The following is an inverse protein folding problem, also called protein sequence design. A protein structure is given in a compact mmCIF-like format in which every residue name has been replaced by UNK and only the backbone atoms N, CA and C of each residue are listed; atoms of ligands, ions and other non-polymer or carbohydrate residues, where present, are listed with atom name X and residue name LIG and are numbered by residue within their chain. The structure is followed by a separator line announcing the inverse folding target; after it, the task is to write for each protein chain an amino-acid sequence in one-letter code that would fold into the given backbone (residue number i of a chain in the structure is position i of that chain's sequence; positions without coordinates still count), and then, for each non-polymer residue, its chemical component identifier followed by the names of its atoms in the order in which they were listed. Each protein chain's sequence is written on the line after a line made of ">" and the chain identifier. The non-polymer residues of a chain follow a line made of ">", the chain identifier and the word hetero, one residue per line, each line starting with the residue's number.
data_IF_847484445165
#
_entry.id   IF_847484445165
#
_cell.length_a   1.000
_cell.length_b   1.000
_cell.length_c   1.000
_cell.angle_alpha   90.00
_cell.angle_beta   90.00
_cell.angle_gamma   90.00
#
_symmetry.space_group_name_H-M   'P 1'
#
loop_
_entity.id
_entity.type
_entity.pdbx_description
1 polymer ?
#
# COMPACT_ATOMS: atom_id res chain seq x y z
N UNK A 1 -7.77 -5.42 9.77
CA UNK A 1 -6.55 -5.04 10.46
C UNK A 1 -5.83 -4.22 9.67
N UNK A 2 -5.89 -2.64 10.11
CA UNK A 2 -5.05 -1.12 9.08
C UNK A 2 -4.43 -1.22 9.31
N UNK A 3 -3.02 -1.16 8.02
CA UNK A 3 -1.49 -0.85 8.01
C UNK A 3 -1.22 0.53 7.21
N UNK A 4 -0.22 0.45 7.25
CA UNK A 4 0.22 2.06 6.74
C UNK A 4 1.66 1.64 6.24
N UNK A 5 1.71 1.80 4.90
CA UNK A 5 2.62 1.17 4.18
C UNK A 5 3.73 2.46 3.77
N UNK A 6 4.56 2.93 3.80
CA UNK A 6 5.77 3.60 2.89
C UNK A 6 6.22 3.16 2.26
N UNK A 7 6.64 3.81 1.03
CA UNK A 7 7.14 3.11 -0.45
C UNK A 7 6.41 1.55 -0.92
N UNK A 8 5.20 1.92 -1.25
CA UNK A 8 4.37 0.96 -1.70
C UNK A 8 4.56 0.49 -3.43
N UNK A 9 5.73 1.52 -3.41
CA UNK A 9 6.11 1.87 -4.86
C UNK A 9 6.99 1.09 -5.31
N UNK A 10 8.03 0.55 -4.00
CA UNK A 10 9.41 -0.36 -4.61
C UNK A 10 9.13 -1.53 -5.02
N UNK A 11 10.19 -2.19 -4.72
CA UNK A 11 10.17 -4.05 -5.53
C UNK A 11 9.42 -4.89 -3.98
N UNK A 12 9.95 -4.45 -2.69
CA UNK A 12 9.56 -5.33 -1.94
C UNK A 12 8.29 -4.44 -1.46
N UNK A 13 8.26 -3.35 -1.31
CA UNK A 13 6.89 -2.53 -0.58
C UNK A 13 5.66 -2.84 -1.72
N UNK A 14 5.62 -2.92 -3.22
CA UNK A 14 4.66 -3.40 -3.99
C UNK A 14 4.11 -5.05 -3.91
N UNK A 15 5.07 -5.62 -3.40
CA UNK A 15 4.67 -6.95 -3.24
C UNK A 15 4.22 -7.61 -1.57
N UNK A 16 4.64 -6.59 -0.41
CA UNK A 16 3.95 -6.78 0.34
C UNK A 16 2.41 -5.63 0.25
N UNK A 17 2.74 -5.05 -0.07
CA UNK A 17 1.34 -4.39 -0.75
C UNK A 17 -0.17 -5.45 -1.41
N UNK A 18 0.61 -6.06 -2.31
CA UNK A 18 0.14 -6.98 -3.04
C UNK A 18 -0.41 -7.97 -2.27
N UNK A 19 0.39 -8.78 -1.56
CA UNK A 19 -0.02 -9.55 -0.36
C UNK A 19 -1.28 -9.37 0.46
N UNK A 20 -0.46 -8.17 1.29
CA UNK A 20 -1.41 -7.35 1.93
C UNK A 20 -3.12 -7.19 1.86
N UNK A 21 -3.55 -6.85 0.49
CA UNK A 21 -4.55 -7.05 0.02
C UNK A 21 -4.89 -7.63 -0.36
N UNK A 22 -4.54 -8.67 -0.51
CA UNK A 22 -5.04 -10.73 -0.90
C UNK A 22 -5.24 -11.08 0.25
N UNK A 23 -5.15 -10.83 1.38
CA UNK A 23 -5.06 -11.38 2.47
C UNK A 23 -6.31 -10.70 3.72
N UNK A 24 -6.94 -9.41 2.87
CA UNK A 24 -7.94 -8.60 3.17
C UNK A 24 -7.39 -7.32 4.58
N UNK A 25 -6.47 -7.03 4.19
CA UNK A 25 -6.19 -6.04 4.84
C UNK A 25 -6.42 -4.89 4.13
N UNK A 26 -6.74 -3.67 5.23
CA UNK A 26 -7.03 -2.33 4.47
C UNK A 26 -5.65 -1.25 4.50
N UNK A 27 -4.89 -0.88 3.44
CA UNK A 27 -3.95 -0.82 3.49
C UNK A 27 -4.16 1.17 3.06
N UNK A 28 -3.15 1.72 3.64
CA UNK A 28 -3.08 3.05 3.45
C UNK A 28 -1.44 3.46 3.10
N UNK A 29 -1.36 4.03 1.98
CA UNK A 29 -0.04 3.73 1.54
C UNK A 29 0.60 5.53 1.82
N UNK A 30 1.55 5.58 1.56
CA UNK A 30 2.45 7.08 2.00
C UNK A 30 3.04 6.90 0.52
N UNK A 31 2.88 7.92 -0.50
CA UNK A 31 3.83 8.30 -1.09
C UNK A 31 3.77 9.52 -1.99
N UNK A 32 4.62 10.06 -2.69
CA UNK A 32 4.94 11.18 -3.50
C UNK A 32 3.61 11.53 -4.65
N UNK A 33 3.26 10.24 -5.17
CA UNK A 33 2.19 10.42 -6.30
C UNK A 33 1.17 9.34 -6.13
N UNK A 34 0.01 10.04 -6.04
CA UNK A 34 -0.76 8.82 -6.08
C UNK A 34 -1.03 7.88 -7.32
N UNK A 35 -1.52 6.40 -6.82
CA UNK A 35 -0.86 5.12 -7.45
C UNK A 35 -2.26 4.68 -8.24
N UNK A 36 -3.14 4.63 -6.93
CA UNK A 36 -4.88 3.69 -6.47
C UNK A 36 -4.23 2.16 -6.55
N UNK A 37 -3.11 2.03 -6.19
CA UNK A 37 -2.95 0.50 -5.81
C UNK A 37 -3.16 0.02 -4.40
N UNK A 38 -3.70 1.02 -3.61
CA UNK A 38 -4.17 0.70 -1.90
C UNK A 38 -5.58 1.55 -1.78
N UNK A 39 -6.28 0.65 -0.25
CA UNK A 39 -7.46 0.84 0.31
C UNK A 39 -7.65 2.56 0.03
N UNK A 40 -6.46 3.08 0.61
CA UNK A 40 -6.24 4.97 0.56
C UNK A 40 -4.98 5.46 0.42
N UNK A 41 -4.67 6.29 0.44
CA UNK A 41 -3.04 7.04 -0.24
C UNK A 41 -3.45 8.41 0.70
N UNK A 42 -1.76 8.36 1.20
CA UNK A 42 -1.54 9.95 1.72
C UNK A 42 -0.28 10.18 1.02
N UNK A 43 -0.47 11.56 0.20
CA UNK A 43 0.13 12.05 -1.07
C UNK A 43 1.04 13.40 -0.27
#
# INVERSE_FOLDING_TARGET
>A
MRLLLAGGTGLIGGEVLRLGLSDGYEITTVGRRPTGMASSEIV
#
